data_IF_926567195301
#
_entry.id   IF_926567195301
#
_cell.length_a   1.000
_cell.length_b   1.000
_cell.length_c   1.000
_cell.angle_alpha   90.00
_cell.angle_beta   90.00
_cell.angle_gamma   90.00
#
_symmetry.space_group_name_H-M   'P 1'
#
loop_
_entity.id
_entity.type
_entity.pdbx_description
1 polymer ?
#
# COMPACT_ATOMS: atom_id res chain seq x y z
N UNK A 1 -18.69 14.20 0.80
CA UNK A 1 -19.07 15.24 0.25
C UNK A 1 -18.50 16.37 1.07
N UNK A 2 -17.45 17.51 0.73
CA UNK A 2 -17.01 18.08 1.30
C UNK A 2 -15.73 17.96 2.30
N UNK A 3 -15.29 16.81 1.44
CA UNK A 3 -13.87 16.03 2.31
C UNK A 3 -13.09 16.01 1.07
N UNK A 4 -11.71 16.75 1.87
CA UNK A 4 -10.97 16.30 0.70
C UNK A 4 -10.65 14.79 0.47
N UNK A 5 -9.69 14.46 -1.04
CA UNK A 5 -9.50 13.05 -1.12
C UNK A 5 -7.98 13.09 0.11
N UNK A 6 -7.17 13.76 0.69
CA UNK A 6 -6.25 13.94 1.38
C UNK A 6 -7.01 13.60 2.70
N UNK A 7 -7.68 14.23 2.92
CA UNK A 7 -8.78 14.00 4.33
C UNK A 7 -8.93 12.36 4.08
N UNK A 8 -9.46 12.13 3.45
CA UNK A 8 -10.12 11.14 3.33
C UNK A 8 -9.38 9.69 3.43
N UNK A 9 -8.08 10.06 2.57
CA UNK A 9 -6.76 9.52 2.89
C UNK A 9 -6.36 8.97 4.66
N UNK A 10 -6.38 10.07 4.91
CA UNK A 10 -5.89 10.00 6.39
C UNK A 10 -7.31 9.47 7.64
N UNK A 11 -7.82 9.71 7.01
CA UNK A 11 -9.69 8.88 7.48
C UNK A 11 -9.41 7.73 7.91
N UNK A 12 -9.35 7.16 6.66
CA UNK A 12 -9.86 5.90 6.09
C UNK A 12 -8.62 5.10 6.94
N UNK A 13 -7.33 5.28 6.71
CA UNK A 13 -6.10 4.69 7.04
C UNK A 13 -6.30 4.53 8.74
N UNK A 14 -7.05 5.38 9.44
CA UNK A 14 -7.30 5.69 10.63
C UNK A 14 -8.18 4.32 10.87
N UNK A 15 -9.37 4.84 10.28
CA UNK A 15 -10.30 3.56 10.46
C UNK A 15 -10.05 2.42 10.31
N UNK A 16 -9.17 2.01 9.31
CA UNK A 16 -8.84 0.64 8.79
C UNK A 16 -7.48 -0.11 9.82
N UNK A 17 -7.07 0.85 9.97
CA UNK A 17 -5.70 0.30 10.69
C UNK A 17 -5.17 0.80 12.03
N UNK A 18 -5.98 1.94 12.81
CA UNK A 18 -5.87 2.17 13.88
C UNK A 18 -4.40 3.62 13.67
N UNK A 19 -4.08 3.94 12.53
CA UNK A 19 -2.95 4.58 12.47
C UNK A 19 -2.91 5.86 11.82
N UNK A 20 -2.40 6.71 13.10
CA UNK A 20 -2.96 8.50 12.34
C UNK A 20 -2.19 8.87 11.53
N UNK A 21 -2.02 8.77 9.99
CA UNK A 21 -1.07 8.95 9.21
C UNK A 21 -0.67 10.93 8.53
N UNK A 22 0.58 11.09 8.29
CA UNK A 22 0.32 12.82 7.82
C UNK A 22 1.13 12.60 6.72
N UNK A 23 0.88 13.91 6.15
CA UNK A 23 2.06 14.30 4.80
C UNK A 23 0.78 13.46 3.82
N UNK A 24 -0.44 13.25 3.63
CA UNK A 24 -0.40 12.47 2.52
C UNK A 24 -0.70 13.35 1.38
N UNK A 25 0.27 12.17 0.27
CA UNK A 25 0.78 12.98 -0.80
C UNK A 25 -0.06 12.59 -1.94
N UNK A 26 -0.54 12.70 -3.05
CA UNK A 26 -1.06 12.17 -4.35
C UNK A 26 0.00 12.21 -5.18
N UNK A 27 0.26 10.27 -5.44
CA UNK A 27 1.20 10.38 -6.32
C UNK A 27 0.98 10.04 -8.00
N UNK A 28 -0.30 9.54 -8.54
CA UNK A 28 -0.96 9.38 -9.46
C UNK A 28 -2.09 8.59 -9.37
N UNK A 29 -2.95 8.20 -10.72
CA UNK A 29 -4.08 7.52 -10.68
C UNK A 29 -4.31 6.49 -12.00
N UNK A 30 -5.05 5.85 -11.74
CA UNK A 30 -4.72 4.44 -12.90
C UNK A 30 -6.14 3.92 -13.35
N UNK A 31 -6.78 4.51 -14.43
CA UNK A 31 -8.57 3.73 -14.55
C UNK A 31 -8.10 2.14 -14.55
N UNK A 32 -9.03 1.59 -14.21
CA UNK A 32 -9.79 0.51 -14.59
C UNK A 32 -10.77 0.13 -15.30
N UNK A 33 -10.78 -0.76 -16.78
CA UNK A 33 -11.75 -0.68 -17.38
C UNK A 33 -13.11 -2.01 -16.91
N UNK A 34 -12.67 -2.96 -16.02
CA UNK A 34 -13.48 -3.68 -15.23
C UNK A 34 -13.12 -3.57 -13.86
N UNK A 35 -14.28 -3.50 -13.04
CA UNK A 35 -15.22 -2.20 -13.01
C UNK A 35 -14.99 -1.01 -13.70
N UNK A 36 -15.99 -0.44 -14.05
CA UNK A 36 -15.41 1.21 -14.57
C UNK A 36 -14.82 1.81 -13.06
N UNK A 37 -13.29 2.03 -12.73
CA UNK A 37 -13.08 2.70 -11.80
C UNK A 37 -11.96 3.45 -12.06
N UNK A 38 -11.53 4.00 -10.94
CA UNK A 38 -10.41 4.65 -10.53
C UNK A 38 -9.42 4.88 -9.66
N UNK A 39 -8.41 3.98 -9.93
CA UNK A 39 -7.43 3.73 -8.87
C UNK A 39 -6.44 5.19 -8.25
N UNK A 40 -6.74 5.38 -7.23
CA UNK A 40 -6.00 6.98 -6.94
C UNK A 40 -4.90 6.48 -5.92
N UNK A 41 -3.37 6.59 -6.28
CA UNK A 41 -2.26 5.89 -5.41
C UNK A 41 -2.08 7.66 -4.43
N UNK A 42 -1.56 7.00 -3.61
CA UNK A 42 -1.51 7.88 -2.07
C UNK A 42 -0.10 7.40 -1.53
N UNK A 43 1.06 8.45 -1.75
CA UNK A 43 1.75 7.97 0.22
C UNK A 43 1.77 8.75 1.31
N UNK A 44 2.14 8.75 2.57
CA UNK A 44 1.39 9.13 3.51
C UNK A 44 3.00 8.79 4.67
N UNK A 45 3.19 9.71 5.74
CA UNK A 45 4.06 9.58 7.23
C UNK A 45 3.22 8.66 7.86
N UNK A 46 3.62 7.44 8.57
CA UNK A 46 3.27 6.73 9.77
C UNK A 46 4.12 7.47 10.60
N UNK A 47 3.68 7.40 12.03
CA UNK A 47 4.49 7.30 13.35
C UNK A 47 5.31 5.81 13.62
N UNK A 48 6.55 6.47 14.15
CA UNK A 48 7.49 5.23 14.66
C UNK A 48 6.67 4.67 16.01
N UNK A 49 6.96 3.49 15.76
CA UNK A 49 6.69 2.40 17.00
C UNK A 49 5.20 2.22 17.18
N UNK A 50 4.62 2.70 16.49
CA UNK A 50 2.95 2.42 16.88
C UNK A 50 2.65 1.01 16.06
N UNK A 51 2.02 0.51 16.82
CA UNK A 51 1.11 -0.52 16.60
C UNK A 51 -0.08 -1.08 15.80
N UNK A 52 -0.31 -1.30 14.46
CA UNK A 52 -1.59 -1.35 13.87
C UNK A 52 -2.84 -1.96 14.16
N UNK A 53 -4.02 -1.56 14.59
CA UNK A 53 -5.19 -2.20 14.74
C UNK A 53 -6.09 -2.12 13.91
N UNK A 54 -6.23 -3.81 12.83
CA UNK A 54 -6.73 -3.61 11.67
C UNK A 54 -8.61 -3.52 12.50
N UNK A 55 -9.75 -3.22 12.02
CA UNK A 55 -10.74 -2.81 12.09
C UNK A 55 -11.52 -4.30 12.10
N UNK A 56 -11.15 -5.52 11.58
CA UNK A 56 -11.91 -6.78 11.75
C UNK A 56 -12.92 -6.98 10.24
N UNK A 57 -13.10 -5.61 10.26
CA UNK A 57 -13.94 -5.90 8.96
C UNK A 57 -13.99 -6.14 7.55
N UNK A 58 -13.21 -4.75 6.87
CA UNK A 58 -12.99 -4.66 5.46
C UNK A 58 -11.16 -5.29 5.62
N UNK A 59 -10.29 -5.40 6.74
CA UNK A 59 -9.12 -5.14 6.81
C UNK A 59 -8.85 -6.72 8.09
N UNK A 60 -8.17 -7.36 7.51
CA UNK A 60 -8.27 -8.53 8.94
C UNK A 60 -6.89 -8.79 9.32
N UNK A 61 -5.95 -7.98 8.73
CA UNK A 61 -4.52 -7.80 9.05
C UNK A 61 -4.01 -6.79 8.77
N UNK A 62 -3.12 -6.21 9.42
CA UNK A 62 -2.14 -5.26 8.78
C UNK A 62 -0.41 -5.41 9.90
N UNK A 63 0.01 -4.99 8.83
CA UNK A 63 1.42 -5.54 9.14
C UNK A 63 2.64 -4.36 8.55
N UNK A 64 3.55 -3.84 9.63
CA UNK A 64 4.41 -3.31 8.99
C UNK A 64 5.83 -4.01 8.67
N UNK A 65 6.69 -3.71 7.58
CA UNK A 65 8.10 -4.25 6.77
C UNK A 65 8.58 -2.86 6.39
N UNK A 66 9.83 -4.07 7.26
CA UNK A 66 11.08 -3.17 6.55
C UNK A 66 11.57 -3.44 4.96
N UNK A 67 12.14 -2.61 4.68
CA UNK A 67 12.51 -2.73 2.86
C UNK A 67 12.94 -4.31 2.87
N UNK A 68 14.33 -4.83 3.26
CA UNK A 68 14.60 -6.15 3.55
C UNK A 68 13.82 -7.13 3.75
N UNK A 69 12.96 -7.00 4.77
CA UNK A 69 11.68 -8.20 5.33
C UNK A 69 10.71 -7.75 4.14
N UNK A 70 10.77 -7.13 3.55
CA UNK A 70 9.14 -7.23 2.36
C UNK A 70 10.01 -8.10 1.12
N UNK A 71 11.29 -7.81 0.69
CA UNK A 71 11.84 -8.37 -0.44
C UNK A 71 12.43 -10.07 -0.33
N UNK A 72 12.66 -9.94 1.00
CA UNK A 72 12.84 -11.49 1.38
C UNK A 72 11.17 -12.53 1.67
N UNK A 73 10.46 -11.44 2.06
CA UNK A 73 9.24 -12.75 2.29
C UNK A 73 8.37 -12.67 0.71
N UNK A 74 8.86 -11.48 -0.07
CA UNK A 74 8.24 -11.60 -1.90
C UNK A 74 8.68 -12.62 -2.05
N UNK A 75 10.27 -12.99 -2.35
CA UNK A 75 10.46 -13.91 -3.21
C UNK A 75 10.80 -15.06 -2.35
N UNK A 76 10.07 -15.22 -1.71
CA UNK A 76 9.79 -16.76 -0.66
C UNK A 76 8.43 -17.11 -0.95
N UNK A 77 8.01 -16.28 -1.57
CA UNK A 77 6.43 -15.90 -2.20
C UNK A 77 5.33 -15.83 -0.81
N UNK A 78 5.74 -15.84 0.65
CA UNK A 78 5.04 -15.95 1.87
C UNK A 78 4.33 -13.69 1.69
N UNK A 79 4.60 -13.02 0.75
CA UNK A 79 3.68 -11.71 0.49
C UNK A 79 3.66 -12.10 -1.05
N UNK A 80 2.22 -12.07 -1.51
CA UNK A 80 1.99 -11.52 -2.84
C UNK A 80 1.71 -9.95 -2.81
N UNK A 81 2.82 -9.88 -3.67
CA UNK A 81 2.40 -7.98 -4.43
C UNK A 81 1.64 -7.87 -5.19
N UNK A 82 1.33 -6.56 -5.35
CA UNK A 82 0.44 -5.93 -6.92
C UNK A 82 1.30 -6.53 -8.34
N UNK A 83 0.33 -6.55 -9.05
CA UNK A 83 0.70 -6.91 -10.38
C UNK A 83 2.13 -6.50 -11.15
N UNK A 84 2.80 -6.22 -11.81
CA UNK A 84 3.95 -5.43 -12.43
C UNK A 84 3.18 -4.21 -12.64
N UNK A 85 1.73 -4.04 -13.92
CA UNK A 85 1.75 -2.98 -13.94
C UNK A 85 0.47 -2.05 -13.43
N UNK A 86 0.49 -2.70 -11.99
CA UNK A 86 -0.22 -1.54 -11.09
C UNK A 86 0.37 -0.48 -10.64
N UNK A 87 -0.47 0.60 -10.41
CA UNK A 87 -0.18 1.73 -9.93
C UNK A 87 1.04 1.27 -8.22
N UNK A 88 -0.41 0.91 -7.31
CA UNK A 88 0.65 0.29 -6.18
C UNK A 88 1.61 -0.60 -6.09
N UNK A 89 1.52 -1.53 -7.02
CA UNK A 89 3.50 -1.78 -7.54
C UNK A 89 4.52 -0.71 -7.45
N UNK A 90 3.92 0.18 -8.46
CA UNK A 90 5.18 1.06 -8.57
C UNK A 90 5.26 2.14 -7.28
N UNK A 91 3.95 2.58 -6.67
CA UNK A 91 4.64 2.73 -5.18
C UNK A 91 5.36 2.51 -4.53
N UNK A 92 4.83 1.11 -4.14
CA UNK A 92 6.08 0.07 -3.53
C UNK A 92 7.40 -0.14 -3.73
N UNK A 93 7.39 -0.23 -5.18
CA UNK A 93 8.91 0.50 -6.06
C UNK A 93 9.60 1.50 -5.40
N UNK A 94 8.97 2.67 -6.10
CA UNK A 94 9.66 3.86 -5.12
C UNK A 94 9.96 3.93 -4.00
N UNK A 95 9.23 3.56 -3.61
CA UNK A 95 9.44 3.07 -1.87
C UNK A 95 10.65 2.16 -1.32
N UNK A 96 10.63 0.91 -2.09
CA UNK A 96 11.82 0.11 -1.72
C UNK A 96 12.75 0.98 -2.36
N UNK A 97 13.11 1.23 -3.49
CA UNK A 97 13.95 1.98 -4.31
C UNK A 97 14.62 1.63 -5.17
N UNK A 98 13.85 0.19 -5.97
CA UNK A 98 13.88 -0.65 -7.01
C UNK A 98 13.22 -1.18 -7.29
N UNK A 99 13.07 -2.41 -8.18
CA UNK A 99 12.38 -3.48 -8.35
C UNK A 99 12.49 -4.83 -7.09
N UNK A 100 11.31 -5.00 -7.07
CA UNK A 100 11.30 -5.99 -6.02
C UNK A 100 11.40 -7.18 -6.60
N UNK A 101 11.68 -8.32 -6.30
CA UNK A 101 11.73 -9.61 -6.35
C UNK A 101 10.07 -10.32 -5.92
N UNK A 102 9.84 -11.33 -6.86
CA UNK A 102 8.46 -11.58 -6.12
C UNK A 102 8.42 -13.44 -6.16
N UNK A 103 7.65 -14.48 -6.27
CA UNK A 103 7.80 -15.63 -6.57
C UNK A 103 8.01 -15.96 -8.25
N UNK A 104 7.02 -15.50 -8.52
CA UNK A 104 6.97 -15.79 -10.09
C UNK A 104 8.40 -14.90 -10.81
N UNK A 105 8.89 -13.71 -10.70
CA UNK A 105 10.23 -13.36 -11.52
C UNK A 105 11.01 -14.49 -11.18
N UNK A 106 11.13 -15.28 -10.24
CA UNK A 106 12.17 -16.67 -9.95
C UNK A 106 12.22 -17.74 -10.80
N UNK A 107 11.06 -17.45 -11.46
CA UNK A 107 10.87 -18.53 -12.70
C UNK A 107 11.50 -18.24 -14.04
N UNK A 108 11.23 -17.38 -13.89
CA UNK A 108 11.92 -16.74 -15.34
C UNK A 108 13.40 -16.88 -15.69
#
# INVERSE_FOLDING_TARGET
PGESLEHAVVREIAEESGITVTHPRYRGSQPWPFPRSLMLGFTALAPAGVEPVPDGEEILSVRWFERKELAHLAREGDVTLPGAVSIARALIEDWYGGMLPDAQTLIT
#
